data_IF_566116578646
#
_entry.id   IF_566116578646
#
_cell.length_a   1.000
_cell.length_b   1.000
_cell.length_c   1.000
_cell.angle_alpha   90.00
_cell.angle_beta   90.00
_cell.angle_gamma   90.00
#
_symmetry.space_group_name_H-M   'P 1'
#
loop_
_entity.id
_entity.type
_entity.pdbx_description
1 polymer ?
#
# COMPACT_ATOMS: atom_id res chain seq x y z
N UNK A 1 2.30 27.68 -14.60
CA UNK A 1 2.26 26.06 -15.10
C UNK A 1 1.34 25.27 -14.69
N UNK A 2 0.36 24.39 -15.46
CA UNK A 2 -0.94 24.03 -15.56
C UNK A 2 -0.77 22.76 -14.33
N UNK A 3 -1.18 22.65 -13.12
CA UNK A 3 -1.21 21.41 -12.23
C UNK A 3 -1.55 20.16 -12.82
N UNK A 4 -0.69 19.23 -13.16
CA UNK A 4 -2.12 17.98 -13.62
C UNK A 4 -2.46 17.39 -13.04
N UNK A 5 -3.78 17.02 -13.31
CA UNK A 5 -5.31 15.79 -12.40
C UNK A 5 -4.90 15.05 -11.68
N UNK A 6 -4.83 14.78 -10.37
CA UNK A 6 -4.47 14.04 -10.20
C UNK A 6 -5.53 12.59 -10.19
N UNK A 7 -4.39 11.61 -10.15
CA UNK A 7 -5.31 9.98 -10.46
C UNK A 7 -6.01 9.64 -9.16
N UNK A 8 -7.32 9.25 -9.11
CA UNK A 8 -7.80 8.43 -8.29
C UNK A 8 -7.39 6.67 -8.56
N UNK A 9 -6.77 6.04 -7.59
CA UNK A 9 -6.60 4.78 -7.88
C UNK A 9 -6.78 4.08 -6.51
N UNK A 10 -6.81 2.92 -5.95
CA UNK A 10 -6.98 2.04 -5.10
C UNK A 10 -5.63 2.17 -4.84
N UNK A 11 -5.15 1.18 -3.48
CA UNK A 11 -3.96 1.22 -2.69
C UNK A 11 -3.55 -0.35 -3.59
N UNK A 12 -3.97 -1.13 -3.56
CA UNK A 12 -3.76 -2.52 -4.38
C UNK A 12 -3.03 -1.86 -5.75
N UNK A 13 -3.77 -1.53 -6.91
CA UNK A 13 -3.44 -0.80 -8.33
C UNK A 13 -1.69 -0.22 -7.99
N UNK A 14 -2.20 0.56 -6.98
CA UNK A 14 -1.06 1.55 -6.80
C UNK A 14 0.30 0.65 -6.87
N UNK A 15 0.36 0.16 -5.43
CA UNK A 15 1.37 -0.93 -5.16
C UNK A 15 1.73 -1.97 -6.04
N UNK A 16 0.68 -2.35 -7.05
CA UNK A 16 1.79 -3.73 -7.88
C UNK A 16 1.89 -2.98 -8.77
N UNK A 17 2.40 -1.22 -8.98
CA UNK A 17 2.70 -1.11 -10.23
C UNK A 17 4.14 -1.26 -9.59
N UNK A 18 5.00 -1.24 -10.60
CA UNK A 18 6.61 -2.01 -11.16
C UNK A 18 7.30 -1.27 -12.15
N UNK A 19 7.07 -0.25 -13.44
CA UNK A 19 7.08 0.67 -14.06
C UNK A 19 6.97 1.77 -13.91
N UNK A 20 8.34 2.11 -14.10
CA UNK A 20 8.61 4.08 -13.99
C UNK A 20 9.11 4.38 -15.20
N UNK A 21 9.33 5.80 -15.37
CA UNK A 21 9.73 6.11 -16.69
C UNK A 21 9.28 7.33 -16.49
N UNK A 22 10.64 7.93 -16.72
CA UNK A 22 10.63 9.90 -17.11
C UNK A 22 10.18 10.49 -18.41
N UNK A 23 9.75 11.58 -18.80
CA UNK A 23 9.52 12.37 -19.38
C UNK A 23 10.58 13.12 -19.79
N UNK A 24 11.49 13.17 -20.68
CA UNK A 24 12.64 14.50 -21.24
C UNK A 24 14.07 14.41 -20.08
N UNK A 25 14.45 15.47 -20.02
CA UNK A 25 15.56 15.80 -19.78
C UNK A 25 15.74 15.43 -17.23
N UNK A 26 17.09 15.77 -17.13
CA UNK A 26 17.11 15.47 -15.91
C UNK A 26 16.37 16.43 -14.70
N UNK A 27 15.23 17.40 -14.83
CA UNK A 27 14.30 17.85 -14.17
C UNK A 27 12.94 17.28 -14.81
N UNK A 28 12.62 16.42 -15.34
CA UNK A 28 11.47 16.21 -16.01
C UNK A 28 10.39 14.63 -15.25
N UNK A 29 9.29 15.21 -15.11
CA UNK A 29 8.13 14.26 -13.81
C UNK A 29 8.38 13.09 -14.47
N UNK A 30 8.70 12.25 -13.05
CA UNK A 30 8.77 10.69 -13.18
C UNK A 30 7.21 10.15 -13.12
N UNK A 31 6.57 9.35 -13.84
CA UNK A 31 5.79 8.87 -13.94
C UNK A 31 5.33 7.27 -13.24
N UNK A 32 4.89 6.81 -12.42
CA UNK A 32 4.47 5.60 -11.81
C UNK A 32 3.70 5.22 -13.00
N UNK A 33 3.70 3.83 -13.79
CA UNK A 33 2.61 3.44 -14.42
C UNK A 33 2.04 2.22 -13.59
N UNK A 34 0.58 2.29 -13.62
CA UNK A 34 -0.51 0.84 -12.92
C UNK A 34 -0.29 -0.32 -13.99
N UNK A 35 -0.69 -1.47 -13.64
CA UNK A 35 -0.57 -2.39 -14.40
C UNK A 35 -2.48 -1.78 -15.21
N UNK A 36 -2.96 -1.29 -15.09
CA UNK A 36 -4.39 -0.45 -15.97
C UNK A 36 -3.65 0.59 -16.55
N UNK A 37 -2.75 0.73 -16.58
CA UNK A 37 -2.64 2.00 -17.45
C UNK A 37 -2.65 3.51 -16.94
N UNK A 38 -2.82 3.63 -15.27
CA UNK A 38 -3.09 4.78 -15.02
C UNK A 38 -1.19 5.40 -14.62
N UNK A 39 -0.84 6.84 -15.24
CA UNK A 39 0.23 7.20 -15.24
C UNK A 39 -0.05 8.18 -14.85
N UNK A 40 0.73 7.79 -13.37
CA UNK A 40 1.04 8.33 -12.11
C UNK A 40 1.98 9.55 -11.57
N UNK A 41 1.88 10.49 -11.90
CA UNK A 41 2.88 12.15 -11.16
C UNK A 41 2.44 11.88 -9.86
N UNK A 42 0.62 12.81 -9.67
CA UNK A 42 0.25 12.97 -9.05
C UNK A 42 -1.05 12.41 -8.91
N UNK A 43 -1.90 11.77 -7.71
CA UNK A 43 -2.82 11.08 -6.96
C UNK A 43 -3.56 11.74 -5.63
N UNK A 44 -5.04 11.46 -5.81
CA UNK A 44 -5.94 11.85 -4.48
C UNK A 44 -6.47 10.43 -4.26
N UNK A 45 -5.80 10.16 -2.83
CA UNK A 45 -6.43 9.04 -2.35
C UNK A 45 -7.62 9.55 -0.87
N UNK A 46 -8.17 8.97 -0.31
CA UNK A 46 -8.83 9.56 0.32
C UNK A 46 -9.19 7.76 1.36
N UNK A 47 -9.12 7.83 2.66
CA UNK A 47 -9.06 6.36 3.11
C UNK A 47 -9.23 6.61 5.20
N UNK A 48 -8.66 5.67 5.74
CA UNK A 48 -9.01 5.69 6.92
C UNK A 48 -6.96 5.84 7.41
N UNK A 49 -6.71 6.82 8.17
CA UNK A 49 -5.59 7.10 8.60
C UNK A 49 -5.22 6.26 9.48
N UNK A 50 -4.08 4.79 9.54
CA UNK A 50 -4.59 4.08 10.65
C UNK A 50 -3.26 3.96 11.86
N UNK A 51 -2.32 4.83 11.26
CA UNK A 51 -1.22 5.18 11.78
C UNK A 51 -0.54 6.66 11.36
N UNK A 52 -0.06 7.06 12.48
CA UNK A 52 1.00 8.54 12.28
C UNK A 52 2.64 8.27 13.05
N UNK A 53 3.27 8.39 12.60
CA UNK A 53 4.58 8.60 13.13
C UNK A 53 5.49 9.52 13.08
N UNK A 54 6.36 10.07 13.82
CA UNK A 54 7.20 10.96 13.80
C UNK A 54 8.50 10.11 13.98
N UNK A 55 9.33 9.93 12.52
CA UNK A 55 11.04 9.43 12.11
C UNK A 55 11.79 10.03 12.31
N UNK A 56 11.92 11.42 12.99
CA UNK A 56 12.63 12.58 12.54
C UNK A 56 13.74 12.14 13.50
N UNK A 57 15.05 12.40 13.04
CA UNK A 57 16.32 12.86 13.53
C UNK A 57 16.43 14.38 13.80
N UNK A 58 17.66 14.51 14.80
CA UNK A 58 17.94 15.75 15.06
C UNK A 58 18.09 16.75 14.03
N UNK A 59 18.00 16.24 12.90
CA UNK A 59 18.92 17.22 11.62
C UNK A 59 17.73 16.94 10.41
N UNK A 60 17.02 16.23 10.51
CA UNK A 60 15.93 15.80 9.57
C UNK A 60 14.32 15.63 10.14
N UNK A 61 13.45 16.63 10.13
CA UNK A 61 12.04 16.27 10.73
C UNK A 61 11.67 15.26 9.70
N UNK A 62 10.91 14.63 9.52
CA UNK A 62 10.06 13.57 8.80
C UNK A 62 8.78 12.90 9.49
N UNK A 63 8.07 12.99 9.39
CA UNK A 63 6.59 12.08 9.20
C UNK A 63 5.97 10.61 8.66
N UNK A 64 5.77 9.91 8.70
CA UNK A 64 5.20 8.23 7.81
C UNK A 64 4.01 8.60 8.32
N UNK A 65 3.09 7.92 7.57
CA UNK A 65 1.79 7.84 8.01
C UNK A 65 1.18 6.55 6.97
N UNK A 66 0.18 5.80 7.52
CA UNK A 66 0.06 4.40 7.03
C UNK A 66 -2.02 4.99 6.70
N UNK A 67 -2.12 5.07 5.60
CA UNK A 67 -4.18 5.65 4.81
C UNK A 67 -4.10 4.10 3.90
N UNK A 68 -4.75 3.36 4.60
CA UNK A 68 -5.78 2.36 4.38
C UNK A 68 -7.32 2.87 3.38
N UNK A 69 -7.16 2.23 2.86
CA UNK A 69 -8.48 1.90 1.44
C UNK A 69 -9.17 0.46 1.87
N UNK A 70 -10.33 0.46 1.14
CA UNK A 70 -10.96 -0.99 1.07
C UNK A 70 -10.02 -2.24 0.42
N UNK A 71 -8.73 -1.93 -0.58
CA UNK A 71 -8.13 -2.87 -0.85
C UNK A 71 -6.60 -3.03 -0.59
N UNK A 72 -5.94 -1.64 0.57
CA UNK A 72 -4.74 -1.88 1.14
C UNK A 72 -4.52 -0.59 1.66
N UNK A 73 -2.83 -0.04 1.58
CA UNK A 73 -2.34 0.56 2.31
C UNK A 73 -1.61 1.54 1.69
N UNK A 74 -1.92 2.80 1.29
CA UNK A 74 -0.57 3.68 0.75
C UNK A 74 0.17 4.03 2.05
N UNK A 75 1.62 4.36 1.66
CA UNK A 75 2.50 4.53 2.25
C UNK A 75 2.72 5.98 2.23
N UNK A 76 3.36 7.41 3.44
CA UNK A 76 3.05 8.28 2.73
C UNK A 76 3.63 9.01 3.61
N UNK A 77 4.98 9.94 3.21
CA UNK A 77 6.06 10.57 3.83
C UNK A 77 6.01 12.13 3.29
N UNK A 78 6.56 12.91 4.57
CA UNK A 78 6.31 14.06 5.09
C UNK A 78 7.60 14.36 5.71
N UNK A 79 8.68 15.35 4.63
CA UNK A 79 9.78 15.90 5.46
C UNK A 79 9.54 17.30 5.64
N UNK A 80 10.93 17.87 5.40
CA UNK A 80 11.34 19.06 5.54
C UNK A 80 10.09 20.34 4.46
N UNK A 81 10.83 19.39 3.24
CA UNK A 81 9.96 20.14 2.22
C UNK A 81 8.48 20.29 1.87
N UNK A 82 7.67 19.64 2.55
CA UNK A 82 6.45 19.24 2.81
C UNK A 82 5.84 20.11 4.28
N UNK A 83 6.45 21.60 4.70
CA UNK A 83 5.89 21.46 6.15
C UNK A 83 4.57 21.60 6.14
N UNK A 84 3.64 22.21 5.32
CA UNK A 84 2.65 22.16 5.80
C UNK A 84 1.32 20.43 6.27
N UNK A 85 1.80 20.00 5.13
CA UNK A 85 1.70 18.09 4.96
C UNK A 85 1.97 17.52 6.36
N UNK A 86 3.21 17.93 6.43
CA UNK A 86 3.70 17.54 8.28
C UNK A 86 3.14 17.75 8.98
N UNK A 87 3.00 19.56 9.55
CA UNK A 87 1.83 19.74 10.73
C UNK A 87 0.96 19.46 10.09
N UNK A 88 0.07 18.93 9.49
CA UNK A 88 -1.32 17.98 9.09
C UNK A 88 -1.37 17.12 9.90
N UNK A 89 -0.36 16.20 9.49
CA UNK A 89 -0.10 14.81 9.93
C UNK A 89 0.18 14.40 11.22
N UNK A 90 0.52 15.56 11.98
CA UNK A 90 0.97 15.64 13.36
C UNK A 90 0.01 15.91 14.42
N UNK A 91 -0.99 16.30 13.39
CA UNK A 91 -2.27 16.75 14.38
C UNK A 91 -3.04 15.64 14.42
N UNK A 92 -3.22 14.66 13.45
CA UNK A 92 -4.33 13.57 13.42
C UNK A 92 -3.93 13.22 14.41
N UNK A 93 -4.95 12.15 14.60
CA UNK A 93 -4.94 11.20 16.12
C UNK A 93 -5.55 10.11 15.18
N UNK A 94 -4.71 9.31 14.86
CA UNK A 94 -5.20 7.59 14.40
C UNK A 94 -6.66 6.91 15.34
N UNK A 95 -7.60 5.94 15.01
CA UNK A 95 -8.13 6.13 13.46
C UNK A 95 -8.77 7.26 13.06
N UNK A 96 -8.51 7.92 11.69
CA UNK A 96 -9.04 8.93 11.20
C UNK A 96 -9.36 8.97 9.87
N UNK A 97 -10.32 9.39 9.34
CA UNK A 97 -10.40 9.29 7.99
C UNK A 97 -9.55 10.58 7.30
N UNK A 98 -9.43 10.13 6.47
CA UNK A 98 -8.37 12.11 5.53
C UNK A 98 -7.87 11.54 4.01
N UNK A 99 -8.21 12.67 3.93
CA UNK A 99 -7.86 13.04 2.44
C UNK A 99 -6.00 13.70 1.88
N UNK A 100 -5.74 12.80 1.02
CA UNK A 100 -4.27 12.98 0.74
C UNK A 100 -4.10 13.18 -0.60
N UNK A 101 -3.30 13.96 -1.16
CA UNK A 101 -3.00 14.53 -1.91
C UNK A 101 -1.52 14.71 -2.43
N UNK A 102 -0.79 14.11 -3.35
CA UNK A 102 0.36 14.58 -2.91
C UNK A 102 0.35 13.90 -4.64
N UNK A 103 2.32 13.81 -4.88
CA UNK A 103 3.02 13.21 -5.83
C UNK A 103 2.98 11.77 -5.39
N UNK A 104 3.39 10.58 -6.68
CA UNK A 104 4.32 9.64 -6.65
C UNK A 104 5.56 9.40 -6.35
N UNK A 105 5.89 8.76 -5.13
CA UNK A 105 7.49 8.92 -5.10
C UNK A 105 8.07 7.18 -4.86
N UNK A 106 9.17 6.92 -5.68
CA UNK A 106 9.39 5.62 -5.92
C UNK A 106 10.76 5.63 -5.19
N UNK A 107 10.88 4.25 -4.08
CA UNK A 107 12.02 3.99 -3.84
C UNK A 107 12.38 2.46 -4.23
N UNK A 108 13.84 2.60 -5.10
CA UNK A 108 14.38 1.20 -5.77
C UNK A 108 15.78 0.96 -4.90
N UNK A 109 15.78 -0.10 -3.75
CA UNK A 109 16.54 -0.75 -3.11
C UNK A 109 17.52 -1.22 -4.21
N UNK A 110 17.05 -2.18 -4.86
CA UNK A 110 17.94 -2.82 -5.68
C UNK A 110 17.07 -3.18 -6.99
N UNK A 111 17.96 -3.78 -8.18
CA UNK A 111 17.65 -3.60 -9.49
C UNK A 111 16.58 -4.58 -9.38
N UNK A 112 15.51 -4.01 -10.27
CA UNK A 112 13.86 -4.85 -10.31
C UNK A 112 13.20 -4.63 -9.21
N UNK A 113 13.14 -4.24 -7.99
CA UNK A 113 12.29 -4.05 -6.93
C UNK A 113 12.05 -2.32 -7.08
N UNK A 114 10.68 -2.13 -6.74
CA UNK A 114 10.05 -0.92 -6.70
C UNK A 114 9.62 -0.88 -5.73
N UNK A 115 9.15 0.58 -4.49
CA UNK A 115 8.41 0.51 -3.73
C UNK A 115 7.62 2.02 -4.00
N UNK A 116 6.47 2.14 -4.17
CA UNK A 116 5.61 2.93 -4.17
C UNK A 116 5.70 4.29 -3.06
N UNK A 117 5.09 4.96 -2.69
CA UNK A 117 4.87 6.08 -1.26
C UNK A 117 4.29 7.40 -1.90
N UNK A 118 3.48 7.81 -1.17
CA UNK A 118 2.85 9.39 -1.15
C UNK A 118 3.77 10.99 -0.45
N UNK A 119 4.14 11.33 -2.06
CA UNK A 119 4.97 12.97 -0.98
C UNK A 119 3.79 13.81 -1.08
N UNK A 120 2.93 13.93 0.17
CA UNK A 120 1.98 14.81 0.43
C UNK A 120 2.01 16.51 0.00
N UNK A 121 1.11 16.68 -0.57
CA UNK A 121 1.45 18.22 -0.76
C UNK A 121 -0.19 18.58 0.11
N UNK A 122 -1.15 17.71 0.38
CA UNK A 122 -1.91 18.26 1.14
C UNK A 122 -2.58 17.10 1.81
N UNK A 123 -2.93 17.34 2.93
CA UNK A 123 -3.49 16.63 3.94
C UNK A 123 -4.66 16.89 4.37
N UNK A 124 -5.35 16.78 4.57
CA UNK A 124 -6.86 16.98 5.02
C UNK A 124 -7.79 15.87 6.18
N UNK A 125 -8.19 15.66 7.07
CA UNK A 125 -8.96 15.13 8.05
C UNK A 125 -10.53 15.48 6.99
N UNK A 126 -11.25 14.30 7.12
CA UNK A 126 -12.64 14.25 6.15
C UNK A 126 -13.52 13.28 7.04
N UNK A 127 -14.72 13.56 6.51
CA UNK A 127 -15.95 12.37 7.01
C UNK A 127 -16.07 11.25 6.22
N UNK A 128 -16.69 10.27 7.09
CA UNK A 128 -17.64 8.99 6.35
C UNK A 128 -17.33 9.31 4.74
N UNK A 129 -19.17 10.04 4.88
CA UNK A 129 -19.47 10.46 3.74
C UNK A 129 -18.46 11.10 2.50
N UNK A 130 -17.36 11.42 2.91
CA UNK A 130 -16.50 12.00 1.69
C UNK A 130 -15.95 10.93 1.28
N UNK A 131 -14.91 9.66 2.62
CA UNK A 131 -14.84 8.84 2.16
C UNK A 131 -15.73 7.93 1.02
N UNK A 132 -17.02 8.00 0.96
CA UNK A 132 -17.44 6.48 0.63
C UNK A 132 -17.86 7.41 -0.67
N UNK A 133 -17.92 9.00 -0.89
CA UNK A 133 -17.95 9.45 -2.32
C UNK A 133 -16.58 9.18 -3.11
N UNK A 134 -15.30 9.41 -2.48
CA UNK A 134 -14.04 9.30 -3.42
C UNK A 134 -14.07 7.55 -3.47
N UNK A 135 -14.62 6.55 -2.92
CA UNK A 135 -14.34 5.28 -2.99
C UNK A 135 -15.32 4.94 -4.59
N UNK A 136 -16.73 5.81 -4.59
CA UNK A 136 -17.70 5.49 -5.64
C UNK A 136 -17.10 5.99 -6.78
N UNK A 137 -16.60 6.97 -6.55
CA UNK A 137 -15.54 7.55 -8.04
C UNK A 137 -14.47 6.80 -8.29
N UNK A 138 -13.55 6.13 -7.45
CA UNK A 138 -12.12 5.87 -7.40
C UNK A 138 -12.80 4.12 -8.18
N UNK A 139 -14.06 3.85 -8.08
CA UNK A 139 -14.50 2.59 -8.61
C UNK A 139 -14.83 2.84 -10.06
N UNK A 140 -15.36 3.83 -10.35
CA UNK A 140 -15.97 4.42 -11.28
C UNK A 140 -14.27 4.47 -12.82
N UNK A 141 -13.47 5.18 -11.97
CA UNK A 141 -11.85 5.37 -12.66
C UNK A 141 -11.47 3.77 -12.85
N UNK A 142 -11.78 3.31 -11.68
CA UNK A 142 -11.50 1.77 -11.78
C UNK A 142 -11.95 0.46 -12.95
N UNK A 143 -13.29 1.02 -13.21
CA UNK A 143 -13.39 0.10 -14.14
C UNK A 143 -13.60 0.28 -15.89
N UNK A 144 -13.33 2.38 -15.71
CA UNK A 144 -12.76 2.42 -16.91
C UNK A 144 -11.53 2.11 -17.57
N UNK A 145 -10.80 1.84 -16.68
CA UNK A 145 -9.42 1.55 -16.70
C UNK A 145 -9.16 -0.21 -16.75
N UNK A 146 -10.24 -0.91 -16.51
CA UNK A 146 -10.68 -2.09 -16.21
C UNK A 146 -10.88 -2.35 -18.05
N UNK A 147 -12.17 -1.89 -18.37
CA UNK A 147 -12.64 -1.43 -19.61
C UNK A 147 -11.56 -1.47 -20.73
N UNK A 148 -10.43 -0.53 -20.84
CA UNK A 148 -9.54 -0.21 -21.73
C UNK A 148 -8.67 -0.96 -21.66
N UNK A 149 -8.20 -1.69 -20.68
CA UNK A 149 -7.15 -2.72 -20.76
C UNK A 149 -7.92 -3.87 -21.37
N UNK A 150 -8.88 -4.34 -21.03
CA UNK A 150 -9.66 -5.70 -21.89
C UNK A 150 -9.54 -5.26 -23.41
N UNK A 151 -10.34 -3.97 -23.37
CA UNK A 151 -10.32 -3.84 -24.78
C UNK A 151 -8.94 -3.78 -25.75
N UNK A 152 -7.61 -3.36 -25.14
CA UNK A 152 -6.07 -3.16 -25.44
C UNK A 152 -5.61 -4.79 -25.52
N UNK A 153 -6.21 -5.46 -24.82
CA UNK A 153 -5.99 -6.96 -25.17
C UNK A 153 -6.22 -8.25 -26.30
N UNK A 154 -7.42 -7.33 -26.93
CA UNK A 154 -7.81 -7.84 -28.02
C UNK A 154 -7.51 -7.03 -29.33
N UNK A 155 -6.79 -6.02 -29.25
CA UNK A 155 -6.34 -5.18 -30.25
C UNK A 155 -4.66 -5.72 -30.58
N UNK A 156 -4.42 -6.13 -31.98
CA UNK A 156 -2.77 -6.36 -32.13
C UNK A 156 -2.75 -5.52 -33.52
N UNK A 157 -1.51 -4.95 -33.70
CA UNK A 157 -1.34 -3.84 -32.43
C UNK A 157 -1.66 -3.34 -31.30
N UNK A 158 -1.72 -3.25 -30.06
CA UNK A 158 -2.65 -1.93 -29.67
C UNK A 158 -1.67 -0.42 -30.37
N UNK A 159 -2.41 0.53 -29.84
CA UNK A 159 -2.33 1.62 -30.62
C UNK A 159 -3.25 2.83 -29.46
N UNK A 160 -2.63 3.94 -29.11
CA UNK A 160 -3.03 4.90 -28.23
C UNK A 160 -4.64 5.67 -29.40
N UNK A 161 -3.74 5.65 -30.83
CA UNK A 161 -5.21 6.64 -31.90
C UNK A 161 -5.98 5.40 -31.47
N UNK A 162 -6.47 3.80 -31.59
CA UNK A 162 -7.06 3.22 -31.39
C UNK A 162 -8.16 3.08 -30.29
N UNK A 163 -7.52 3.14 -29.14
CA UNK A 163 -8.02 3.36 -28.04
C UNK A 163 -8.60 4.65 -28.11
N UNK A 164 -8.10 5.97 -28.27
CA UNK A 164 -8.79 7.28 -28.40
C UNK A 164 -10.01 7.02 -28.99
N UNK A 165 -10.00 6.50 -30.39
CA UNK A 165 -11.26 6.15 -31.17
C UNK A 165 -12.27 5.56 -30.52
N UNK A 166 -12.46 4.16 -29.27
CA UNK A 166 -13.16 4.11 -28.95
C UNK A 166 -13.79 4.70 -27.50
N UNK A 167 -13.11 6.20 -27.41
CA UNK A 167 -13.44 7.11 -26.52
C UNK A 167 -12.84 6.83 -25.29
N UNK A 168 -11.28 6.45 -25.36
CA UNK A 168 -10.76 6.76 -23.85
C UNK A 168 -10.17 7.79 -24.16
N UNK A 169 -9.98 8.49 -22.89
CA UNK A 169 -8.56 9.68 -22.98
C UNK A 169 -7.33 9.97 -23.22
N UNK A 170 -7.00 10.60 -23.83
CA UNK A 170 -5.16 10.71 -24.54
C UNK A 170 -4.56 9.95 -23.59
N UNK A 171 -4.74 10.85 -22.19
CA UNK A 171 -3.93 10.18 -20.79
C UNK A 171 -3.91 8.80 -20.61
N UNK A 172 -5.01 8.16 -20.35
CA UNK A 172 -5.84 6.73 -20.33
C UNK A 172 -5.22 5.66 -21.30
N UNK A 173 -5.24 6.02 -22.77
CA UNK A 173 -4.67 5.27 -23.60
C UNK A 173 -3.17 5.47 -24.04
N UNK A 174 -2.29 6.70 -23.97
CA UNK A 174 -0.39 6.38 -23.72
C UNK A 174 -0.34 4.95 -22.62
N UNK A 175 -0.93 5.38 -21.38
CA UNK A 175 -0.48 4.88 -20.34
C UNK A 175 -0.76 3.09 -20.37
N UNK A 176 -2.32 3.17 -20.85
CA UNK A 176 -2.57 1.40 -21.23
C UNK A 176 -1.48 0.83 -22.17
N UNK A 177 -0.90 1.85 -23.24
CA UNK A 177 -0.09 1.11 -24.59
C UNK A 177 1.16 0.94 -23.70
N UNK A 178 1.87 2.15 -22.61
CA UNK A 178 3.42 1.23 -21.75
C UNK A 178 2.63 0.26 -20.92
N UNK A 179 1.95 0.32 -20.20
CA UNK A 179 1.32 -1.20 -19.58
C UNK A 179 1.15 -2.12 -20.07
N UNK A 180 0.55 -2.42 -21.24
CA UNK A 180 1.00 -3.72 -22.28
C UNK A 180 2.38 -3.83 -22.95
N UNK A 181 3.18 -3.00 -22.96
CA UNK A 181 4.69 -3.01 -23.28
C UNK A 181 5.44 -3.96 -21.79
N UNK A 182 5.12 -3.40 -20.81
CA UNK A 182 5.47 -3.71 -19.65
C UNK A 182 4.89 -5.15 -18.95
N UNK A 183 4.07 -5.24 -18.47
CA UNK A 183 3.27 -6.14 -17.91
C UNK A 183 2.66 -6.99 -18.65
N UNK A 184 3.85 -7.96 -19.39
CA UNK A 184 3.26 -9.21 -19.94
C UNK A 184 1.70 -10.11 -19.65
N UNK A 185 2.04 -10.75 -18.35
CA UNK A 185 1.23 -11.31 -17.78
C UNK A 185 0.17 -11.02 -16.72
N UNK A 186 -0.60 -9.80 -16.83
CA UNK A 186 -1.38 -9.07 -16.09
C UNK A 186 -2.87 -9.47 -16.16
N UNK A 187 -2.98 -10.00 -14.97
CA UNK A 187 -4.49 -10.55 -14.65
C UNK A 187 -5.52 -9.50 -14.23
N UNK A 188 -6.23 -9.39 -15.35
CA UNK A 188 -7.63 -8.37 -15.27
C UNK A 188 -8.59 -8.47 -14.57
N UNK A 189 -8.96 -9.84 -13.76
CA UNK A 189 -9.95 -10.73 -13.49
C UNK A 189 -9.39 -9.74 -11.64
N UNK A 190 -8.73 -10.34 -11.94
CA UNK A 190 -7.97 -9.61 -10.11
C UNK A 190 -8.45 -8.22 -9.92
N UNK A 191 -8.21 -7.55 -10.68
CA UNK A 191 -8.95 -5.81 -10.19
C UNK A 191 -10.39 -6.12 -10.73
N UNK A 192 -11.16 -6.66 -11.72
CA UNK A 192 -12.38 -7.11 -11.79
C UNK A 192 -12.94 -7.40 -10.34
N UNK A 193 -12.42 -8.71 -9.69
CA UNK A 193 -12.78 -8.95 -8.41
C UNK A 193 -13.06 -7.70 -7.21
N UNK A 194 -11.07 -7.17 -7.14
CA UNK A 194 -11.46 -5.85 -6.30
C UNK A 194 -12.45 -4.61 -6.42
N UNK A 195 -12.74 -4.61 -7.89
CA UNK A 195 -13.64 -3.50 -7.80
C UNK A 195 -15.05 -4.11 -7.31
N UNK A 196 -15.54 -5.03 -7.57
CA UNK A 196 -16.83 -5.68 -6.69
C UNK A 196 -16.57 -5.88 -4.95
N UNK A 197 -15.99 -5.96 -4.74
CA UNK A 197 -14.65 -6.08 -2.92
C UNK A 197 -15.29 -4.59 -2.73
N UNK A 198 -14.79 -3.61 -3.42
CA UNK A 198 -14.78 -2.32 -2.85
C UNK A 198 -15.86 -1.69 -3.28
N UNK A 199 -16.79 -2.12 -4.10
CA UNK A 199 -18.59 -1.54 -3.96
C UNK A 199 -19.06 -2.18 -3.14
N UNK A 200 -18.68 -3.40 -2.67
CA UNK A 200 -19.74 -4.42 -1.46
C UNK A 200 -19.18 -3.25 -0.22
N UNK A 201 -18.14 -2.87 0.03
CA UNK A 201 -17.67 -2.20 1.32
C UNK A 201 -17.93 -0.58 1.61
N UNK A 202 -19.08 -0.26 0.40
CA UNK A 202 -20.02 0.70 0.14
C UNK A 202 -21.13 0.26 1.43
N UNK A 203 -21.75 -0.85 1.21
CA UNK A 203 -22.67 -1.30 1.87
C UNK A 203 -23.03 -1.87 3.64
N UNK A 204 -23.72 -1.08 4.46
CA UNK A 204 -23.76 -1.61 5.90
C UNK A 204 -23.45 -2.95 6.03
N UNK A 205 -23.96 -3.28 5.55
CA UNK A 205 -24.29 -5.15 5.65
C UNK A 205 -22.90 -5.45 5.96
N UNK A 206 -21.97 -5.55 4.93
CA UNK A 206 -20.57 -6.03 4.84
C UNK A 206 -19.71 -5.06 5.66
N UNK A 207 -19.92 -4.14 6.03
CA UNK A 207 -18.84 -3.58 6.72
C UNK A 207 -18.65 -3.82 8.14
N UNK A 208 -20.15 -4.15 8.50
CA UNK A 208 -20.21 -4.61 10.00
C UNK A 208 -19.52 -6.54 10.22
N UNK A 209 -19.37 -7.34 8.65
CA UNK A 209 -18.94 -8.24 8.71
C UNK A 209 -17.30 -8.26 8.34
N UNK A 210 -16.48 -7.16 7.69
CA UNK A 210 -15.65 -6.73 7.45
C UNK A 210 -14.66 -6.62 9.20
N UNK A 211 -15.01 -5.42 9.73
CA UNK A 211 -15.08 -5.09 11.15
C UNK A 211 -15.04 -6.43 12.19
N UNK A 212 -15.96 -7.19 11.78
CA UNK A 212 -15.74 -8.39 12.52
C UNK A 212 -14.50 -9.14 12.94
N UNK A 213 -14.31 -9.18 10.99
CA UNK A 213 -13.15 -9.79 10.34
C UNK A 213 -11.89 -9.50 10.98
N UNK A 214 -11.70 -8.23 10.92
CA UNK A 214 -10.61 -7.28 11.18
C UNK A 214 -10.17 -7.49 12.68
N UNK A 215 -11.09 -7.19 13.50
CA UNK A 215 -10.96 -7.59 14.47
C UNK A 215 -10.89 -8.66 15.34
N UNK A 216 -11.32 -10.06 14.56
CA UNK A 216 -10.91 -11.18 14.75
C UNK A 216 -9.47 -11.84 14.46
N UNK A 217 -8.96 -11.15 13.17
CA UNK A 217 -7.91 -11.21 12.63
C UNK A 217 -6.96 -10.94 13.75
N UNK A 218 -7.27 -9.60 14.27
CA UNK A 218 -6.28 -8.73 15.09
C UNK A 218 -6.36 -9.62 16.39
N UNK A 219 -7.16 -10.10 16.76
CA UNK A 219 -7.60 -11.09 18.26
C UNK A 219 -6.16 -12.43 18.08
N UNK A 220 -6.64 -12.74 17.05
CA UNK A 220 -5.83 -14.07 16.91
C UNK A 220 -4.60 -13.93 16.08
N UNK A 221 -3.82 -12.80 15.75
CA UNK A 221 -2.70 -12.41 15.81
C UNK A 221 -1.88 -12.01 17.04
N UNK A 222 -2.46 -11.11 17.70
CA UNK A 222 -2.13 -10.59 18.88
C UNK A 222 -1.55 -11.84 19.74
N UNK A 223 -2.49 -13.01 19.87
CA UNK A 223 -2.50 -14.66 20.30
C UNK A 223 -1.73 -15.16 20.15
N UNK A 224 -1.19 -15.53 18.55
CA UNK A 224 -0.22 -15.98 18.42
C UNK A 224 1.37 -14.83 18.34
N UNK A 225 1.17 -13.72 18.46
CA UNK A 225 2.42 -13.06 18.56
C UNK A 225 2.89 -13.23 20.50
N UNK A 226 2.30 -13.22 21.14
CA UNK A 226 2.31 -14.02 22.78
C UNK A 226 2.71 -15.11 22.68
N UNK A 227 1.54 -16.19 21.92
CA UNK A 227 2.73 -17.52 22.02
C UNK A 227 4.24 -17.82 21.29
N UNK A 228 3.92 -17.12 20.73
CA UNK A 228 5.65 -16.78 20.00
C UNK A 228 6.82 -16.09 20.76
N UNK A 229 5.98 -15.03 21.62
CA UNK A 229 7.19 -14.35 22.45
C UNK A 229 7.09 -15.56 23.59
N UNK A 230 6.33 -16.25 24.54
CA UNK A 230 6.29 -17.20 25.17
C UNK A 230 7.15 -18.70 24.83
N UNK A 231 6.79 -19.08 23.99
CA UNK A 231 7.71 -20.12 23.07
C UNK A 231 9.22 -19.37 23.29
N UNK A 232 9.79 -18.38 23.16
CA UNK A 232 11.19 -17.73 22.93
C UNK A 232 11.52 -17.90 24.34
N UNK A 233 11.09 -17.46 25.30
CA UNK A 233 11.35 -17.07 26.20
C UNK A 233 11.16 -18.46 27.51
N UNK A 234 10.73 -19.09 27.30
CA UNK A 234 10.78 -20.71 27.70
C UNK A 234 11.80 -21.81 27.44
N UNK A 235 12.50 -21.16 26.29
CA UNK A 235 13.23 -21.97 25.04
C UNK A 235 14.57 -21.32 25.71
N UNK A 236 14.57 -19.95 26.03
CA UNK A 236 16.46 -19.11 26.58
C UNK A 236 16.60 -19.60 27.82
N UNK A 237 16.71 -20.56 28.23
CA UNK A 237 17.18 -21.32 29.89
C UNK A 237 18.72 -21.08 30.26
N UNK A 238 19.32 -20.00 29.21
CA UNK A 238 21.09 -19.99 28.99
C UNK A 238 21.17 -18.06 29.41
N UNK A 239 19.64 -17.68 29.07
CA UNK A 239 20.00 -15.94 28.46
C UNK A 239 20.75 -15.56 27.77
N UNK A 240 21.11 -16.55 26.41
CA UNK A 240 21.73 -16.36 25.20
C UNK A 240 20.88 -16.87 24.13
N UNK A 241 19.68 -16.34 24.30
CA UNK A 241 18.43 -16.48 23.43
C UNK A 241 18.31 -17.99 22.86
N UNK A 242 17.02 -18.28 22.56
CA UNK A 242 16.72 -19.19 22.16
C UNK A 242 16.68 -19.58 20.55
N UNK A 243 17.44 -21.03 20.27
CA UNK A 243 17.64 -21.12 18.77
C UNK A 243 16.52 -21.07 17.68
N UNK A 244 16.48 -20.58 16.35
CA UNK A 244 15.55 -20.72 15.12
C UNK A 244 14.57 -22.02 15.36
N UNK A 245 15.37 -23.14 15.25
CA UNK A 245 15.31 -24.88 14.91
C UNK A 245 14.18 -24.97 16.28
N UNK A 246 14.37 -24.52 17.15
CA UNK A 246 13.41 -24.92 18.58
C UNK A 246 12.39 -23.76 18.74
N UNK A 247 12.26 -22.63 18.36
CA UNK A 247 11.56 -21.58 18.12
C UNK A 247 10.12 -22.44 17.01
N UNK A 248 10.76 -22.35 16.13
CA UNK A 248 10.04 -23.49 14.78
C UNK A 248 9.20 -24.85 15.18
N UNK A 249 10.40 -25.65 16.27
CA UNK A 249 9.27 -26.48 17.11
C UNK A 249 8.73 -27.00 17.83
N UNK A 250 9.03 -25.49 18.60
CA UNK A 250 7.75 -24.72 19.15
C UNK A 250 6.41 -24.48 19.15
N UNK A 251 6.67 -23.78 17.68
CA UNK A 251 5.91 -22.82 17.26
C UNK A 251 4.58 -24.01 16.26
N UNK A 252 5.14 -24.83 15.95
CA UNK A 252 5.17 -26.11 15.14
C UNK A 252 3.73 -26.60 15.89
N UNK A 253 4.42 -26.79 17.64
CA UNK A 253 3.16 -27.62 18.58
C UNK A 253 1.97 -26.74 18.71
N UNK A 254 2.11 -25.03 18.82
CA UNK A 254 1.06 -24.59 18.93
C UNK A 254 0.45 -23.95 17.84
N UNK A 255 0.57 -25.14 16.21
CA UNK A 255 -0.07 -24.78 15.32
C UNK A 255 0.16 -23.69 14.58
N UNK A 256 1.07 -22.84 14.56
CA UNK A 256 1.78 -21.93 13.92
C UNK A 256 2.68 -22.34 12.75
N UNK A 257 2.16 -22.05 11.20
CA UNK A 257 3.20 -22.22 10.35
C UNK A 257 4.63 -21.71 10.40
N UNK A 258 5.49 -22.01 9.22
CA UNK A 258 6.55 -22.09 9.37
C UNK A 258 6.58 -20.66 8.60
N UNK A 259 5.56 -19.93 7.39
CA UNK A 259 5.42 -18.74 6.68
C UNK A 259 4.92 -18.04 7.79
N UNK A 260 4.20 -17.77 8.31
CA UNK A 260 3.88 -17.20 9.39
C UNK A 260 4.61 -17.20 10.90
N UNK A 261 5.49 -17.57 11.13
CA UNK A 261 6.13 -17.45 12.39
C UNK A 261 7.26 -16.60 11.79
N UNK A 262 8.00 -16.41 10.85
CA UNK A 262 8.42 -15.77 10.33
C UNK A 262 8.16 -14.33 9.71
N UNK A 263 6.80 -14.35 9.37
CA UNK A 263 6.24 -12.80 9.73
C UNK A 263 5.53 -12.31 11.15
N UNK A 264 5.63 -13.23 12.21
CA UNK A 264 5.44 -12.59 13.64
C UNK A 264 6.74 -12.48 13.89
N UNK A 265 7.82 -13.11 13.70
CA UNK A 265 9.44 -13.23 14.44
C UNK A 265 9.62 -11.52 13.81
N UNK A 266 9.62 -11.29 12.34
CA UNK A 266 9.86 -10.22 11.83
C UNK A 266 9.49 -8.91 12.32
N UNK A 267 7.48 -9.21 12.63
CA UNK A 267 6.99 -7.98 13.00
C UNK A 267 7.51 -7.56 15.02
N UNK A 268 7.87 -8.80 15.73
CA UNK A 268 8.32 -8.62 17.15
C UNK A 268 9.45 -8.01 17.04
N UNK A 269 10.58 -8.36 15.72
CA UNK A 269 12.05 -7.46 15.85
C UNK A 269 11.66 -6.33 15.68
N UNK A 270 10.81 -5.90 14.76
CA UNK A 270 10.22 -3.93 14.12
C UNK A 270 9.65 -3.65 15.57
N UNK A 271 8.84 -3.85 16.08
CA UNK A 271 8.21 -3.99 17.51
C UNK A 271 9.31 -3.75 18.62
N UNK A 272 10.38 -4.05 18.54
CA UNK A 272 11.63 -4.50 19.28
C UNK A 272 11.17 -5.29 20.65
N UNK A 273 10.63 -5.93 20.47
CA UNK A 273 10.05 -6.68 21.64
C UNK A 273 10.76 -8.07 21.85
N UNK A 274 11.60 -8.29 20.60
CA UNK A 274 12.74 -9.52 20.67
C UNK A 274 14.14 -9.01 19.91
N UNK A 275 15.36 -9.20 20.51
CA UNK A 275 16.56 -8.74 18.90
C UNK A 275 17.30 -10.29 19.01
N UNK A 276 18.44 -10.17 18.03
CA UNK A 276 19.04 -11.74 17.85
C UNK A 276 20.36 -11.11 18.34
N UNK A 277 21.10 -11.94 19.63
CA UNK A 277 21.78 -11.60 20.01
C UNK A 277 22.82 -12.35 19.26
N UNK A 278 22.69 -12.75 18.93
CA UNK A 278 23.57 -14.20 17.69
C UNK A 278 22.99 -14.50 16.61
N UNK A 279 23.47 -14.59 14.96
CA UNK A 279 22.53 -14.74 14.47
C UNK A 279 22.21 -16.30 14.27
N UNK A 280 20.98 -16.24 14.15
CA UNK A 280 19.89 -17.55 14.35
C UNK A 280 19.71 -17.99 15.43
N UNK A 281 19.93 -16.61 16.66
CA UNK A 281 19.25 -16.94 18.07
C UNK A 281 18.16 -15.67 17.94
N UNK A 282 17.17 -15.86 18.88
CA UNK A 282 15.77 -14.76 19.22
C UNK A 282 15.96 -15.04 20.69
N UNK A 283 15.81 -13.13 21.26
CA UNK A 283 16.05 -13.52 22.73
C UNK A 283 14.77 -12.11 22.87
N UNK A 284 14.24 -12.51 24.10
CA UNK A 284 13.04 -11.53 24.19
C UNK A 284 13.90 -10.07 25.20
N UNK A 285 13.12 -8.77 24.74
CA UNK A 285 13.73 -7.61 25.63
C UNK A 285 13.25 -7.66 26.97
#
# INVERSE_FOLDING_TARGET
MIREVAWRVFAAEYNDSTYVYTEGGERAPSYVVTPLGARINRLLVVGVITEVENIATEEEPMWRARLSDPTGTFYISAGQYQPEAAAQLAKIKPPAFAAVMGKSRVYSPEEGTIYVSIRPEMVKEVNEGLRDFWVLEACKDLRNRISAMKEAQEMDPVTKEGLIALGYSERLADGIVRAKQHYLDMDVDKYSSMLIDSLRYLLPEFREQAEVKEEKVDEDKDDKETAVLEIIESLDKNGKGASWEDILKGAKKAGIKKDELEEIANELLDKGLVYEPVLGRMKKI
#
